data_IF_291978725610
#
_entry.id   IF_291978725610
#
_cell.length_a   1.000
_cell.length_b   1.000
_cell.length_c   1.000
_cell.angle_alpha   90.00
_cell.angle_beta   90.00
_cell.angle_gamma   90.00
#
_symmetry.space_group_name_H-M   'P 1'
#
loop_
_entity.id
_entity.type
_entity.pdbx_description
1 polymer ?
#
# COMPACT_ATOMS: atom_id res chain seq x y z
N UNK A 1 -34.24 -83.73 -18.84
CA UNK A 1 -32.90 -84.08 -19.37
C UNK A 1 -32.03 -83.03 -19.28
N UNK A 2 -31.16 -83.49 -18.78
CA UNK A 2 -29.62 -83.10 -18.46
C UNK A 2 -28.93 -82.15 -19.61
N UNK A 3 -28.36 -81.44 -19.64
CA UNK A 3 -27.65 -80.80 -18.92
C UNK A 3 -26.06 -79.74 -19.45
N UNK A 4 -25.50 -78.73 -19.06
CA UNK A 4 -24.40 -78.18 -18.88
C UNK A 4 -23.16 -78.18 -20.46
N UNK A 5 -22.71 -77.19 -20.22
CA UNK A 5 -21.11 -76.53 -20.71
C UNK A 5 -20.05 -76.91 -21.79
N UNK A 6 -19.33 -75.51 -22.27
CA UNK A 6 -18.02 -75.73 -22.20
C UNK A 6 -17.79 -74.59 -23.56
N UNK A 7 -16.76 -73.47 -22.64
CA UNK A 7 -15.90 -73.24 -23.67
C UNK A 7 -15.08 -74.16 -23.82
N UNK A 8 -13.97 -73.95 -24.60
CA UNK A 8 -12.30 -72.87 -24.69
C UNK A 8 -11.39 -72.79 -25.55
N UNK A 9 -11.01 -71.27 -25.43
CA UNK A 9 -9.71 -71.30 -26.25
C UNK A 9 -9.13 -71.22 -27.70
N UNK A 10 -8.36 -69.74 -27.99
CA UNK A 10 -7.23 -69.84 -27.81
C UNK A 10 -6.96 -68.60 -28.97
N UNK A 11 -5.83 -67.81 -27.95
CA UNK A 11 -5.10 -66.71 -28.83
C UNK A 11 -4.15 -67.70 -29.65
N UNK A 12 -2.78 -66.73 -30.57
CA UNK A 12 -1.62 -65.75 -30.37
C UNK A 12 -1.82 -64.45 -31.14
N UNK A 13 -1.02 -63.71 -30.37
CA UNK A 13 -0.45 -62.15 -30.48
C UNK A 13 0.60 -62.29 -31.79
N UNK A 14 0.68 -60.71 -32.09
CA UNK A 14 2.08 -59.82 -32.39
C UNK A 14 1.80 -58.68 -33.92
N UNK A 15 1.92 -57.67 -33.41
CA UNK A 15 3.06 -56.74 -33.45
C UNK A 15 2.78 -55.15 -33.42
N UNK A 16 3.01 -54.52 -31.83
CA UNK A 16 3.86 -52.97 -32.25
C UNK A 16 3.50 -51.86 -33.32
N UNK A 17 2.74 -51.04 -33.21
CA UNK A 17 3.35 -49.92 -33.26
C UNK A 17 2.92 -48.92 -32.09
N UNK A 18 3.91 -47.63 -30.37
CA UNK A 18 2.98 -46.75 -30.02
C UNK A 18 2.68 -45.58 -30.62
N UNK A 19 1.56 -44.98 -30.01
CA UNK A 19 1.59 -43.74 -29.54
C UNK A 19 0.96 -43.00 -28.81
N UNK A 20 1.55 -42.34 -27.60
CA UNK A 20 1.28 -42.26 -26.45
C UNK A 20 0.58 -40.88 -26.18
N UNK A 21 -1.08 -40.57 -25.25
CA UNK A 21 -1.05 -39.09 -25.55
C UNK A 21 -2.17 -39.65 -23.77
N UNK A 22 -1.39 -39.61 -22.37
CA UNK A 22 -2.68 -39.59 -21.80
C UNK A 22 -2.42 -38.91 -20.78
N UNK A 23 -3.15 -37.76 -20.34
CA UNK A 23 -3.32 -36.88 -19.37
C UNK A 23 -4.45 -37.36 -17.71
N UNK A 24 -4.33 -37.17 -17.10
CA UNK A 24 -5.04 -38.10 -15.85
C UNK A 24 -5.95 -36.84 -15.48
N UNK A 25 -7.05 -37.91 -14.62
CA UNK A 25 -8.28 -36.66 -14.19
C UNK A 25 -7.71 -37.30 -12.92
N UNK A 26 -8.58 -36.07 -11.97
CA UNK A 26 -7.51 -35.55 -10.98
C UNK A 26 -9.23 -36.00 -9.49
N UNK A 27 -9.80 -37.41 -9.49
CA UNK A 27 -10.94 -37.14 -8.17
C UNK A 27 -10.78 -39.09 -8.28
N UNK A 28 -9.79 -39.57 -8.24
CA UNK A 28 -9.46 -40.63 -7.70
C UNK A 28 -8.74 -41.31 -6.67
N UNK A 29 -8.70 -41.23 -5.46
CA UNK A 29 -7.86 -42.47 -4.37
C UNK A 29 -8.87 -42.05 -3.08
N UNK A 30 -9.88 -43.03 -2.86
CA UNK A 30 -9.45 -43.36 -1.04
C UNK A 30 -8.82 -44.69 -1.18
N UNK A 31 -8.09 -44.56 -0.09
CA UNK A 31 -8.70 -45.72 0.72
C UNK A 31 -6.98 -45.96 1.86
N UNK A 32 -7.12 -46.27 2.92
CA UNK A 32 -6.60 -45.77 4.28
C UNK A 32 -5.27 -46.45 4.20
N UNK A 33 -4.04 -45.93 5.28
CA UNK A 33 -3.60 -46.85 6.45
C UNK A 33 -3.15 -45.73 7.63
N UNK A 34 -3.73 -45.97 9.02
CA UNK A 34 -3.34 -45.61 10.52
C UNK A 34 -1.80 -45.39 10.13
N UNK A 35 -1.67 -43.99 10.89
CA UNK A 35 -0.44 -43.93 12.04
C UNK A 35 -0.77 -42.62 12.42
N UNK A 36 -1.04 -42.73 14.15
CA UNK A 36 -1.13 -41.68 14.94
C UNK A 36 -0.03 -40.28 14.94
N UNK A 37 0.27 -39.41 15.01
CA UNK A 37 1.04 -38.56 15.48
C UNK A 37 -0.16 -37.46 15.76
N UNK A 38 -0.26 -36.70 16.91
CA UNK A 38 -0.91 -34.86 17.07
C UNK A 38 0.23 -34.20 16.78
N UNK A 39 -0.56 -33.32 16.14
CA UNK A 39 0.05 -31.88 15.73
C UNK A 39 -1.28 -30.74 15.25
N UNK A 40 -0.50 -29.97 15.47
CA UNK A 40 -1.74 -28.42 15.82
C UNK A 40 -1.92 -28.03 14.32
N UNK A 41 -2.66 -26.72 14.38
CA UNK A 41 -3.13 -26.23 12.79
C UNK A 41 -2.25 -25.31 12.85
N UNK A 42 -1.65 -25.17 11.49
CA UNK A 42 -0.86 -24.08 10.24
C UNK A 42 -2.12 -23.52 9.95
N UNK A 43 -2.17 -22.09 9.54
CA UNK A 43 -1.19 -21.16 9.45
C UNK A 43 -1.96 -19.95 9.72
N UNK A 44 -2.09 -19.11 10.90
CA UNK A 44 -2.83 -17.39 11.07
C UNK A 44 -1.50 -16.81 10.63
N UNK A 45 -1.37 -15.99 9.59
CA UNK A 45 -0.62 -15.15 9.12
C UNK A 45 -0.35 -14.14 10.22
N UNK A 46 0.76 -14.34 11.32
CA UNK A 46 1.48 -13.24 12.30
C UNK A 46 2.87 -12.95 11.79
N UNK A 47 2.96 -11.69 11.35
CA UNK A 47 4.31 -11.19 11.07
C UNK A 47 4.90 -10.65 12.17
N UNK A 48 5.95 -11.20 12.86
CA UNK A 48 6.00 -10.90 13.84
C UNK A 48 7.04 -9.94 13.19
N UNK A 49 7.46 -8.55 14.17
CA UNK A 49 8.08 -7.33 13.70
C UNK A 49 9.83 -7.85 13.60
N UNK A 50 10.49 -7.68 12.78
CA UNK A 50 11.70 -7.91 12.52
C UNK A 50 12.24 -6.71 12.95
N UNK A 51 13.53 -6.84 14.28
CA UNK A 51 13.71 -5.69 14.62
C UNK A 51 14.70 -5.13 13.88
N UNK A 52 14.54 -4.10 13.16
CA UNK A 52 15.01 -3.43 12.37
C UNK A 52 15.89 -2.81 13.12
N UNK A 53 17.58 -3.13 12.82
CA UNK A 53 18.35 -2.37 13.19
C UNK A 53 18.17 -1.09 13.02
N UNK A 54 18.60 -0.31 14.14
CA UNK A 54 18.26 0.96 14.26
C UNK A 54 19.48 1.55 13.69
N UNK A 55 20.18 1.93 12.11
CA UNK A 55 21.23 2.17 12.06
C UNK A 55 20.41 3.51 11.86
N UNK A 56 21.25 4.71 11.94
CA UNK A 56 20.72 5.78 12.02
C UNK A 56 20.62 6.58 10.82
N UNK A 57 19.90 7.12 9.73
CA UNK A 57 19.27 6.93 8.69
C UNK A 57 20.70 8.32 7.88
N UNK A 58 21.09 8.87 9.05
CA UNK A 58 21.81 10.16 8.88
C UNK A 58 23.51 9.79 8.78
N UNK A 59 23.45 8.46 8.73
CA UNK A 59 25.27 7.94 8.77
C UNK A 59 25.48 7.40 7.63
N UNK A 60 25.80 7.81 7.13
CA UNK A 60 26.61 7.50 5.37
C UNK A 60 27.82 7.61 5.18
N UNK A 61 28.78 7.40 5.64
CA UNK A 61 30.39 7.04 5.56
C UNK A 61 30.56 6.06 4.79
N UNK A 62 30.48 5.46 3.57
CA UNK A 62 30.46 4.27 3.16
C UNK A 62 32.18 4.76 2.70
N UNK A 63 33.11 4.09 3.40
CA UNK A 63 34.63 3.75 3.44
C UNK A 63 35.05 3.65 2.21
N UNK A 64 35.67 4.54 1.42
CA UNK A 64 36.25 4.16 -0.06
C UNK A 64 37.86 4.26 0.06
N UNK A 65 38.69 3.61 0.48
CA UNK A 65 39.96 3.43 -0.14
C UNK A 65 41.14 4.22 -0.94
N UNK A 66 40.67 5.63 -1.44
CA UNK A 66 41.39 6.22 -2.25
C UNK A 66 42.96 6.81 -1.64
N UNK A 67 44.02 6.10 -2.00
CA UNK A 67 45.13 6.98 -1.88
C UNK A 67 45.35 7.82 -3.10
N UNK A 68 45.80 9.30 -2.54
CA UNK A 68 46.86 10.13 -2.32
C UNK A 68 45.98 11.70 -2.62
N UNK A 69 47.00 12.62 -1.98
CA UNK A 69 47.40 13.83 -2.21
C UNK A 69 46.45 14.61 -1.69
N UNK A 70 46.42 15.18 -0.29
CA UNK A 70 46.30 16.66 0.27
C UNK A 70 46.53 16.98 1.47
N UNK A 71 47.57 16.86 1.89
CA UNK A 71 47.97 17.44 3.58
C UNK A 71 46.58 18.25 4.33
N UNK A 72 46.28 19.06 3.43
CA UNK A 72 44.99 19.91 4.19
C UNK A 72 43.74 19.29 4.26
N UNK A 73 43.69 18.38 3.49
CA UNK A 73 42.37 17.29 3.60
C UNK A 73 42.39 16.71 4.85
N UNK A 74 43.71 15.60 4.99
CA UNK A 74 43.81 14.66 6.44
C UNK A 74 43.73 15.58 7.48
N UNK A 75 44.25 16.91 7.82
CA UNK A 75 43.83 17.54 9.04
C UNK A 75 42.31 18.08 9.01
N UNK A 76 41.65 18.42 8.82
CA UNK A 76 40.42 18.56 8.38
C UNK A 76 39.42 16.99 8.94
N UNK A 77 39.57 16.32 8.03
CA UNK A 77 38.85 15.14 8.55
C UNK A 77 39.48 14.50 9.80
N UNK A 78 40.68 14.87 10.78
CA UNK A 78 41.20 14.35 11.85
C UNK A 78 40.44 15.25 12.88
N UNK A 79 40.19 16.44 12.74
CA UNK A 79 39.02 17.48 13.52
C UNK A 79 37.74 16.93 13.64
N UNK A 80 37.07 16.50 12.41
CA UNK A 80 35.73 16.33 12.45
C UNK A 80 35.44 15.13 13.48
N UNK A 81 36.56 14.33 13.68
CA UNK A 81 36.15 13.15 14.61
C UNK A 81 36.58 13.48 16.43
N UNK A 82 37.24 14.93 16.32
CA UNK A 82 37.56 15.34 17.44
C UNK A 82 36.28 16.09 18.14
N UNK A 83 35.51 16.76 17.28
CA UNK A 83 34.64 17.64 17.31
C UNK A 83 33.07 16.77 18.11
N UNK A 84 33.40 14.81 17.28
CA UNK A 84 31.86 14.29 17.79
C UNK A 84 31.86 14.00 18.93
N UNK A 85 33.29 14.05 20.00
CA UNK A 85 32.31 14.13 21.32
C UNK A 85 32.57 15.11 22.31
N UNK A 86 32.27 16.70 21.44
CA UNK A 86 32.42 17.60 22.34
C UNK A 86 32.71 18.00 23.13
N UNK A 87 34.43 18.41 22.95
CA UNK A 87 35.34 18.15 23.54
C UNK A 87 35.71 17.54 25.30
N UNK A 88 34.78 16.42 25.48
CA UNK A 88 34.67 15.97 26.80
C UNK A 88 35.72 15.16 27.11
N UNK A 89 36.90 14.52 25.81
CA UNK A 89 37.74 14.02 26.41
C UNK A 89 38.86 15.09 26.54
N UNK A 90 38.52 16.32 26.23
CA UNK A 90 40.03 17.57 26.38
C UNK A 90 39.30 18.42 26.98
N UNK A 91 38.83 18.21 28.51
CA UNK A 91 38.23 18.80 29.60
C UNK A 91 37.33 20.02 29.45
N UNK A 92 36.41 19.69 28.11
CA UNK A 92 35.33 21.16 28.32
C UNK A 92 35.82 21.89 27.01
N UNK A 93 34.78 22.41 26.70
CA UNK A 93 34.42 23.95 25.78
C UNK A 93 35.40 25.12 26.44
N UNK A 94 35.29 25.42 27.47
CA UNK A 94 36.02 26.31 28.78
C UNK A 94 38.16 26.43 28.20
N UNK A 95 38.16 24.99 27.73
CA UNK A 95 39.30 24.85 28.32
C UNK A 95 39.83 24.73 26.67
N UNK A 96 39.15 24.99 25.72
CA UNK A 96 39.68 24.83 24.17
C UNK A 96 40.08 26.60 23.90
N UNK A 97 41.19 26.17 22.76
CA UNK A 97 41.64 27.57 21.83
C UNK A 97 40.10 28.22 21.24
N UNK A 98 40.13 29.58 20.60
CA UNK A 98 39.07 30.18 19.95
C UNK A 98 39.18 30.00 18.86
N UNK A 99 40.44 29.26 18.19
CA UNK A 99 40.36 28.62 16.57
C UNK A 99 39.97 27.08 16.27
N UNK A 100 40.04 26.90 17.54
CA UNK A 100 39.06 25.42 17.94
C UNK A 100 37.73 25.42 18.28
N UNK A 101 36.88 26.42 18.77
CA UNK A 101 35.48 27.02 18.91
C UNK A 101 35.12 27.15 17.84
N UNK A 102 35.68 28.13 16.73
CA UNK A 102 35.23 28.29 15.70
C UNK A 102 35.17 27.33 14.42
N UNK A 103 36.11 26.45 14.97
CA UNK A 103 36.64 25.13 13.76
C UNK A 103 35.08 24.14 14.53
N UNK A 104 34.48 24.08 15.67
CA UNK A 104 33.30 23.77 16.21
C UNK A 104 32.21 24.09 15.79
N UNK A 105 32.19 25.15 15.95
CA UNK A 105 30.68 26.06 15.62
C UNK A 105 30.58 25.51 14.43
N UNK A 106 31.38 25.87 12.89
CA UNK A 106 31.36 25.68 11.81
C UNK A 106 31.16 23.97 11.05
N UNK A 107 31.47 23.27 12.11
CA UNK A 107 31.42 21.61 12.40
C UNK A 107 29.98 21.14 12.95
N UNK A 108 29.59 21.66 13.79
CA UNK A 108 27.98 21.75 14.57
C UNK A 108 26.96 22.50 12.97
N UNK A 109 27.71 23.77 12.56
CA UNK A 109 26.36 24.11 11.85
C UNK A 109 26.46 23.57 10.45
N UNK A 110 27.51 22.77 9.55
CA UNK A 110 27.28 22.11 8.73
C UNK A 110 26.56 20.74 9.29
N UNK A 111 26.90 19.91 10.52
CA UNK A 111 26.22 18.70 10.33
C UNK A 111 24.47 19.11 10.80
N UNK A 112 24.58 19.77 11.79
CA UNK A 112 23.00 20.56 11.05
C UNK A 112 22.09 20.68 10.33
N UNK A 113 23.01 21.45 8.92
CA UNK A 113 22.06 21.28 7.40
C UNK A 113 22.33 20.31 7.13
N UNK A 114 23.43 19.49 7.14
CA UNK A 114 23.12 17.52 7.17
C UNK A 114 22.06 17.16 7.57
N UNK A 115 21.45 17.17 8.74
CA UNK A 115 20.39 16.61 9.29
C UNK A 115 18.86 17.17 8.21
N UNK A 116 19.10 18.87 8.37
CA UNK A 116 17.57 19.28 8.06
C UNK A 116 17.99 18.99 6.27
N UNK A 117 18.89 18.63 5.74
CA UNK A 117 18.81 18.00 4.04
C UNK A 117 18.21 16.46 3.92
N UNK A 118 18.82 15.93 5.20
CA UNK A 118 18.27 14.41 5.78
C UNK A 118 16.37 14.53 5.44
N UNK A 119 15.79 15.14 6.90
CA UNK A 119 14.81 15.56 6.88
C UNK A 119 14.07 15.71 6.08
N UNK A 120 14.62 16.38 4.82
CA UNK A 120 14.35 16.93 3.39
C UNK A 120 13.57 15.77 2.63
N UNK A 121 14.82 15.29 2.55
CA UNK A 121 14.68 13.52 1.83
C UNK A 121 13.47 12.76 2.22
N UNK A 122 13.21 12.81 3.53
CA UNK A 122 12.35 11.69 4.07
C UNK A 122 11.08 12.17 3.94
N UNK A 123 10.80 13.47 3.83
CA UNK A 123 9.55 14.42 3.68
C UNK A 123 9.17 14.37 2.22
N UNK A 124 10.00 14.48 1.30
CA UNK A 124 9.59 14.05 -0.38
C UNK A 124 9.38 12.49 -0.58
N UNK A 125 10.59 11.56 -0.10
CA UNK A 125 10.11 10.02 -0.03
C UNK A 125 8.30 10.13 0.67
N UNK A 126 7.97 10.77 1.74
CA UNK A 126 6.51 10.44 2.49
C UNK A 126 5.41 11.00 0.91
N UNK A 127 5.77 12.53 0.86
CA UNK A 127 5.03 13.11 -0.49
C UNK A 127 4.83 11.74 -1.69
N UNK A 128 5.45 11.60 -2.15
CA UNK A 128 5.44 10.85 -3.38
C UNK A 128 4.68 9.48 -3.03
N UNK A 129 4.72 8.27 -2.08
CA UNK A 129 3.82 7.38 -1.79
C UNK A 129 2.59 8.06 -0.94
N UNK A 130 2.79 9.08 -0.50
CA UNK A 130 0.94 9.63 -0.14
C UNK A 130 -0.18 9.98 -1.31
N UNK A 131 0.79 10.15 -2.17
CA UNK A 131 0.51 10.86 -3.54
C UNK A 131 -0.38 9.12 -4.41
N UNK A 132 0.57 8.21 -4.41
CA UNK A 132 -0.09 6.96 -4.85
C UNK A 132 -0.83 6.57 -4.19
N UNK A 133 -0.83 6.82 -2.63
CA UNK A 133 -1.70 6.08 -1.65
C UNK A 133 -3.22 7.04 -2.24
N UNK A 134 -3.21 8.05 -2.27
CA UNK A 134 -4.26 9.09 -2.81
C UNK A 134 -5.24 8.44 -4.25
N UNK A 135 -4.36 8.50 -5.15
CA UNK A 135 -4.48 7.20 -6.49
C UNK A 135 -5.00 6.20 -6.36
N UNK A 136 -4.86 5.14 -5.14
CA UNK A 136 -5.21 4.50 -4.92
C UNK A 136 -6.14 4.18 -4.12
N UNK A 137 -6.99 5.29 -2.91
CA UNK A 137 -8.10 5.66 -2.75
C UNK A 137 -8.84 6.06 -3.55
N UNK A 138 -8.40 6.50 -4.80
CA UNK A 138 -9.68 7.17 -5.23
C UNK A 138 -10.00 5.50 -6.49
N UNK A 139 -9.21 5.15 -6.71
CA UNK A 139 -9.83 3.70 -7.67
C UNK A 139 -10.67 2.90 -6.57
N UNK A 140 -10.37 2.48 -5.35
CA UNK A 140 -10.99 2.13 -4.16
C UNK A 140 -12.39 2.47 -4.15
N UNK A 141 -12.47 3.52 -4.01
CA UNK A 141 -13.76 4.42 -4.25
C UNK A 141 -14.84 4.26 -4.75
N UNK A 142 -14.26 4.48 -6.82
CA UNK A 142 -14.63 4.10 -7.78
C UNK A 142 -15.03 2.68 -7.81
N UNK A 143 -14.65 2.13 -7.20
CA UNK A 143 -15.25 0.14 -7.27
C UNK A 143 -15.90 -0.01 -6.36
N UNK A 144 -15.92 0.87 -4.92
CA UNK A 144 -17.27 0.52 -4.11
C UNK A 144 -18.34 0.48 -4.88
N UNK A 145 -18.29 2.11 -5.42
CA UNK A 145 -19.28 2.86 -6.41
C UNK A 145 -19.76 1.60 -7.64
N UNK A 146 -19.01 1.25 -8.29
CA UNK A 146 -19.85 0.10 -9.42
C UNK A 146 -20.74 -0.62 -8.60
N UNK A 147 -19.84 -1.44 -7.03
CA UNK A 147 -20.06 -2.71 -6.59
C UNK A 147 -21.51 -2.34 -6.47
N UNK A 148 -22.21 -1.06 -5.85
CA UNK A 148 -23.24 -0.70 -5.67
C UNK A 148 -24.64 -0.44 -6.67
N UNK A 149 -23.45 0.08 -8.06
CA UNK A 149 -24.63 -0.43 -9.49
C UNK A 149 -24.93 -1.73 -9.53
N UNK A 150 -23.75 -2.56 -9.22
CA UNK A 150 -24.02 -4.24 -9.37
C UNK A 150 -25.05 -4.41 -8.48
N UNK A 151 -25.14 -4.46 -6.90
CA UNK A 151 -26.06 -4.50 -6.17
C UNK A 151 -27.30 -4.44 -6.61
N UNK A 152 -27.59 -3.04 -7.35
CA UNK A 152 -28.99 -2.35 -7.37
C UNK A 152 -29.15 -3.46 -9.10
N UNK A 153 -28.37 -3.44 -9.94
CA UNK A 153 -29.12 -4.95 -11.46
C UNK A 153 -29.04 -5.83 -10.62
N UNK A 154 -28.67 -6.43 -10.03
CA UNK A 154 -29.09 -7.88 -8.90
C UNK A 154 -30.70 -7.57 -8.43
N UNK A 155 -30.91 -6.39 -7.08
CA UNK A 155 -32.19 -5.90 -6.60
C UNK A 155 -32.71 -6.65 -8.03
N UNK A 156 -32.77 -6.00 -8.99
CA UNK A 156 -33.85 -5.66 -10.31
C UNK A 156 -34.45 -6.59 -11.02
N UNK A 157 -32.91 -7.64 -11.21
CA UNK A 157 -33.22 -9.18 -11.93
C UNK A 157 -33.58 -9.85 -10.70
N UNK A 158 -33.44 -9.95 -9.62
CA UNK A 158 -34.35 -10.99 -8.41
C UNK A 158 -35.53 -10.63 -8.83
N UNK A 159 -35.83 -8.99 -8.17
CA UNK A 159 -37.01 -8.30 -8.50
C UNK A 159 -38.54 -9.24 -9.78
N UNK A 160 -37.42 -8.85 -10.59
CA UNK A 160 -37.67 -10.14 -12.07
C UNK A 160 -38.30 -11.28 -11.94
N UNK A 161 -37.25 -12.29 -11.28
CA UNK A 161 -37.65 -13.65 -11.52
C UNK A 161 -38.26 -14.04 -10.03
N UNK A 162 -38.36 -13.57 -8.92
CA UNK A 162 -39.24 -13.80 -8.11
C UNK A 162 -40.58 -13.49 -8.64
N UNK A 163 -41.24 -12.79 -9.45
CA UNK A 163 -42.53 -12.70 -10.16
C UNK A 163 -42.47 -14.05 -10.53
N UNK A 164 -41.84 -14.58 -11.64
CA UNK A 164 -41.94 -15.34 -12.11
C UNK A 164 -42.06 -16.99 -11.34
N UNK A 165 -40.98 -17.02 -10.45
CA UNK A 165 -41.51 -18.17 -9.21
C UNK A 165 -42.68 -18.02 -9.19
N UNK A 166 -43.36 -17.00 -8.26
CA UNK A 166 -44.64 -16.72 -7.81
C UNK A 166 -45.33 -17.09 -9.23
N UNK A 167 -45.66 -16.62 -10.40
CA UNK A 167 -46.49 -17.15 -11.30
C UNK A 167 -46.60 -18.60 -11.43
N UNK A 168 -45.26 -19.31 -11.54
CA UNK A 168 -45.54 -20.56 -11.86
C UNK A 168 -45.67 -21.88 -10.85
N UNK A 169 -46.58 -21.28 -9.68
CA UNK A 169 -47.43 -21.72 -8.77
C UNK A 169 -48.48 -22.80 -9.65
N UNK A 170 -48.95 -23.66 -9.93
CA UNK A 170 -49.97 -24.44 -10.01
C UNK A 170 -51.74 -23.96 -9.17
N UNK A 171 -52.52 -24.50 -9.99
CA UNK A 171 -53.86 -23.68 -9.38
C UNK A 171 -54.43 -23.80 -8.14
N UNK A 172 -53.63 -25.04 -7.51
CA UNK A 172 -53.74 -25.35 -6.11
C UNK A 172 -52.43 -24.99 -5.19
N UNK A 173 -51.29 -24.51 -5.88
CA UNK A 173 -50.31 -24.27 -4.82
C UNK A 173 -50.34 -22.89 -4.40
N UNK A 174 -49.82 -22.93 -2.54
CA UNK A 174 -49.75 -21.38 -2.24
C UNK A 174 -49.13 -20.23 -3.15
N UNK A 175 -49.71 -19.29 -3.52
CA UNK A 175 -48.86 -17.77 -3.78
C UNK A 175 -47.58 -17.68 -3.09
N UNK A 176 -46.55 -17.92 -3.92
CA UNK A 176 -45.17 -17.55 -2.83
C UNK A 176 -44.92 -16.03 -3.07
N UNK A 177 -44.60 -15.27 -2.06
CA UNK A 177 -44.45 -13.68 -1.90
C UNK A 177 -43.06 -13.93 -1.13
N UNK A 178 -42.20 -12.73 -2.20
CA UNK A 178 -40.98 -12.51 -2.07
C UNK A 178 -41.25 -11.77 -0.45
N UNK A 179 -39.81 -12.05 0.58
CA UNK A 179 -39.91 -10.74 1.79
C UNK A 179 -38.88 -9.97 1.17
N UNK A 180 -38.72 -8.59 1.50
CA UNK A 180 -38.35 -7.94 0.91
C UNK A 180 -37.93 -6.71 2.21
N UNK A 181 -36.86 -6.66 3.17
CA UNK A 181 -36.96 -5.96 4.19
C UNK A 181 -36.42 -4.70 4.28
N UNK A 182 -35.68 -4.65 3.09
CA UNK A 182 -35.45 -3.38 2.61
C UNK A 182 -35.47 -3.09 1.52
N UNK A 183 -35.06 -1.58 1.01
CA UNK A 183 -34.76 -1.05 -0.35
C UNK A 183 -33.31 -0.92 -0.54
N UNK A 184 -32.66 -1.79 -1.92
CA UNK A 184 -31.49 -1.85 -2.09
C UNK A 184 -30.85 -0.19 -2.31
N UNK A 185 -29.93 0.33 -1.24
CA UNK A 185 -29.44 1.68 -1.34
C UNK A 185 -28.33 1.67 -2.66
N UNK A 186 -28.70 1.99 -3.65
CA UNK A 186 -27.70 2.31 -4.32
C UNK A 186 -26.53 3.05 -4.12
N UNK A 187 -25.06 3.82 -4.82
CA UNK A 187 -24.19 4.32 -4.26
C UNK A 187 -24.90 5.39 -3.94
N UNK A 188 -24.26 5.88 -2.01
CA UNK A 188 -24.12 6.74 -1.79
C UNK A 188 -23.65 7.90 -2.33
N UNK A 189 -24.50 8.50 -2.88
CA UNK A 189 -23.51 9.98 -3.41
C UNK A 189 -23.66 10.91 -2.66
N UNK A 190 -23.28 11.34 -1.55
CA UNK A 190 -23.21 12.08 -0.31
C UNK A 190 -22.95 13.55 -1.21
N UNK A 191 -24.20 14.35 -1.57
CA UNK A 191 -24.11 15.56 -2.60
C UNK A 191 -23.81 16.43 -1.04
N UNK A 192 -22.48 17.22 -0.48
CA UNK A 192 -21.57 18.12 -0.02
C UNK A 192 -20.91 17.29 1.28
N UNK A 193 -19.98 17.72 1.40
CA UNK A 193 -18.83 18.93 0.75
C UNK A 193 -18.02 18.60 -0.09
N UNK A 194 -17.40 19.48 -1.04
CA UNK A 194 -16.78 19.26 -2.21
C UNK A 194 -15.06 19.32 -1.55
N UNK A 195 -13.99 18.61 -1.74
CA UNK A 195 -13.27 18.07 -1.70
C UNK A 195 -12.69 18.14 -3.22
N UNK A 196 -13.70 17.50 -4.38
CA UNK A 196 -13.67 16.95 -5.74
C UNK A 196 -13.16 18.03 -6.62
N UNK A 197 -12.90 19.59 -5.84
CA UNK A 197 -12.89 20.38 -6.91
C UNK A 197 -11.15 20.46 -7.11
N UNK A 198 -10.62 20.13 -5.65
CA UNK A 198 -9.64 20.01 -5.96
C UNK A 198 -8.56 18.70 -6.60
N UNK A 199 -9.60 17.66 -6.10
CA UNK A 199 -8.91 16.43 -6.80
C UNK A 199 -9.26 16.24 -8.25
N UNK A 200 -9.66 16.94 -8.88
CA UNK A 200 -9.87 17.49 -10.46
C UNK A 200 -8.56 17.79 -10.45
N UNK A 201 -7.85 18.87 -9.67
CA UNK A 201 -7.24 19.50 -10.28
C UNK A 201 -5.58 18.78 -9.71
N UNK A 202 -5.59 18.13 -9.45
CA UNK A 202 -4.22 16.53 -9.16
C UNK A 202 -4.31 15.94 -10.64
N UNK A 203 -5.06 15.61 -10.73
CA UNK A 203 -5.16 14.78 -12.10
C UNK A 203 -4.99 15.33 -13.55
N UNK A 204 -5.33 16.68 -13.35
CA UNK A 204 -4.84 17.78 -14.37
C UNK A 204 -3.99 18.30 -14.05
N UNK A 205 -2.88 18.12 -13.13
CA UNK A 205 -1.33 18.81 -12.74
C UNK A 205 -0.71 17.64 -12.95
N UNK A 206 -0.90 16.24 -13.07
CA UNK A 206 0.03 15.01 -13.56
C UNK A 206 -0.22 15.02 -15.08
N UNK A 207 -1.18 14.81 -15.62
CA UNK A 207 -1.60 15.28 -16.87
C UNK A 207 -0.55 16.02 -17.48
N UNK A 208 -0.20 17.66 -16.92
CA UNK A 208 0.17 18.78 -17.63
C UNK A 208 1.73 19.06 -16.91
N UNK A 209 1.87 17.22 -16.88
CA UNK A 209 3.52 17.51 -16.33
C UNK A 209 4.11 19.31 -14.95
N UNK A 210 3.11 19.01 -14.39
CA UNK A 210 3.49 20.65 -13.53
C UNK A 210 3.59 20.59 -12.33
N UNK A 211 4.54 19.38 -12.28
CA UNK A 211 5.51 19.22 -10.96
C UNK A 211 6.73 20.15 -11.10
N UNK A 212 6.04 21.26 -10.67
CA UNK A 212 7.02 22.53 -10.66
C UNK A 212 8.12 21.67 -9.55
N UNK A 213 9.11 20.93 -9.91
CA UNK A 213 10.30 21.56 -9.19
C UNK A 213 10.41 22.88 -7.85
N UNK A 214 10.64 22.68 -7.01
CA UNK A 214 11.09 24.15 -6.10
C UNK A 214 12.36 24.59 -7.46
N UNK A 215 11.92 25.63 -8.07
CA UNK A 215 12.89 26.50 -8.82
C UNK A 215 13.74 27.05 -8.16
N UNK A 216 14.57 26.17 -7.62
CA UNK A 216 16.19 26.03 -7.20
C UNK A 216 16.34 27.63 -7.74
N UNK A 217 16.30 29.26 -7.53
CA UNK A 217 17.14 29.94 -7.54
C UNK A 217 18.44 29.84 -7.60
N UNK A 218 18.99 29.09 -8.42
CA UNK A 218 20.38 29.63 -8.59
C UNK A 218 20.94 30.59 -8.17
N UNK A 219 20.95 31.60 -7.26
CA UNK A 219 21.43 33.13 -7.17
C UNK A 219 22.74 33.08 -7.28
N UNK A 220 23.36 33.19 -8.55
CA UNK A 220 24.77 32.61 -8.82
C UNK A 220 25.33 34.16 -7.83
N UNK A 221 26.57 33.32 -7.46
CA UNK A 221 27.28 33.98 -6.11
C UNK A 221 28.54 34.09 -6.51
N UNK A 222 28.95 35.23 -7.17
CA UNK A 222 30.26 35.59 -7.31
C UNK A 222 31.25 35.01 -6.49
N UNK A 223 32.42 34.31 -7.06
CA UNK A 223 33.54 33.55 -6.24
C UNK A 223 34.16 34.43 -5.90
N UNK A 224 34.88 34.93 -4.33
CA UNK A 224 35.66 35.32 -3.82
C UNK A 224 35.53 35.18 -2.16
N UNK A 225 36.63 35.39 -1.41
CA UNK A 225 38.18 34.54 -1.52
C UNK A 225 38.72 33.62 -0.58
N UNK A 226 39.22 33.05 -0.56
CA UNK A 226 39.95 31.68 0.09
C UNK A 226 40.50 32.68 1.70
N UNK A 227 39.87 33.17 2.14
CA UNK A 227 39.57 33.00 3.84
C UNK A 227 38.48 33.54 4.68
N UNK A 228 37.15 32.67 4.23
CA UNK A 228 35.94 32.77 4.58
C UNK A 228 36.24 32.81 6.74
N UNK A 229 36.15 33.65 7.25
CA UNK A 229 35.80 33.62 8.48
C UNK A 229 35.11 32.98 9.26
N UNK A 230 35.22 32.13 9.83
CA UNK A 230 34.69 31.00 11.11
C UNK A 230 33.05 31.21 10.98
N UNK A 231 32.93 32.68 11.28
CA UNK A 231 31.88 33.75 12.01
C UNK A 231 30.97 33.84 9.76
N UNK A 232 31.76 33.60 9.35
CA UNK A 232 30.87 33.95 7.53
C UNK A 232 31.01 32.73 7.06
N UNK A 233 30.77 31.36 7.40
CA UNK A 233 30.86 29.57 7.04
C UNK A 233 29.67 29.19 7.72
N UNK A 234 29.81 29.97 9.55
CA UNK A 234 28.51 29.37 10.42
C UNK A 234 27.23 30.24 9.65
N UNK A 235 26.90 31.32 8.91
CA UNK A 235 26.33 32.47 8.29
C UNK A 235 26.07 31.70 7.48
N UNK A 236 26.47 31.43 6.23
CA UNK A 236 26.05 30.71 5.66
C UNK A 236 25.45 29.15 5.62
N UNK A 237 26.18 28.45 6.17
CA UNK A 237 25.34 27.69 7.05
C UNK A 237 24.13 27.99 7.71
N UNK A 238 23.54 28.62 8.00
CA UNK A 238 22.63 28.82 8.43
C UNK A 238 21.48 29.28 7.56
N UNK A 239 21.88 30.32 6.87
CA UNK A 239 21.30 29.90 5.48
C UNK A 239 20.48 29.12 4.74
N UNK A 240 21.44 28.13 4.54
CA UNK A 240 21.32 27.05 4.31
C UNK A 240 19.90 26.19 4.77
N UNK A 241 20.26 26.15 6.24
CA UNK A 241 18.77 25.53 7.20
C UNK A 241 18.13 26.05 7.26
N UNK A 242 17.88 27.44 6.75
CA UNK A 242 16.37 28.44 6.77
C UNK A 242 15.70 28.27 5.68
N UNK A 243 16.73 28.29 4.26
CA UNK A 243 15.95 27.64 3.26
C UNK A 243 15.32 26.35 3.01
N UNK A 244 16.21 25.22 3.96
CA UNK A 244 15.94 23.61 3.85
C UNK A 244 14.46 23.76 5.20
N UNK A 245 14.42 24.37 6.21
CA UNK A 245 13.33 24.28 7.06
C UNK A 245 12.06 24.95 6.21
N UNK A 246 12.30 26.14 5.53
CA UNK A 246 11.07 26.88 4.61
C UNK A 246 10.33 25.64 3.86
N UNK A 247 11.37 25.00 3.05
CA UNK A 247 11.28 24.06 2.47
C UNK A 247 10.40 22.74 2.67
N UNK A 248 11.16 22.40 3.73
CA UNK A 248 10.30 21.07 5.10
C UNK A 248 8.69 21.66 5.16
N UNK A 249 8.88 22.65 5.76
CA UNK A 249 7.36 22.92 6.12
C UNK A 249 6.64 23.12 5.27
N UNK A 250 6.81 23.74 3.88
CA UNK A 250 5.82 24.04 2.84
C UNK A 250 5.63 22.09 2.41
N UNK A 251 6.41 21.35 2.41
CA UNK A 251 6.25 19.84 1.90
C UNK A 251 5.10 19.50 3.43
N UNK A 252 5.85 19.80 4.32
CA UNK A 252 4.52 19.43 5.43
C UNK A 252 3.21 19.88 5.34
N UNK A 253 3.19 21.48 4.68
CA UNK A 253 1.84 22.14 4.87
C UNK A 253 1.04 20.75 3.22
N UNK A 254 2.09 20.72 2.35
CA UNK A 254 1.49 19.61 1.59
C UNK A 254 0.56 17.80 1.79
N UNK A 255 1.37 17.47 2.94
CA UNK A 255 1.48 16.14 3.53
C UNK A 255 0.34 16.06 4.38
N UNK A 256 -0.09 17.56 5.04
CA UNK A 256 -1.06 17.47 5.67
C UNK A 256 -2.65 17.98 4.93
N UNK A 257 -2.23 18.65 3.89
CA UNK A 257 -3.48 18.78 3.48
C UNK A 257 -3.67 17.45 2.18
N UNK A 258 -2.99 16.51 2.31
CA UNK A 258 -3.48 15.11 1.38
C UNK A 258 -3.66 14.38 2.66
N UNK A 259 -3.37 14.24 4.00
CA UNK A 259 -3.80 13.43 5.12
C UNK A 259 -5.07 13.76 5.12
N UNK A 260 -5.61 14.68 5.44
CA UNK A 260 -6.80 15.30 5.05
C UNK A 260 -7.86 14.69 4.50
N UNK A 261 -7.52 15.13 3.13
CA UNK A 261 -8.42 14.05 1.90
C UNK A 261 -7.96 12.80 1.80
N UNK A 262 -7.24 12.22 2.35
CA UNK A 262 -7.17 10.55 2.66
C UNK A 262 -7.95 10.42 3.48
N UNK A 263 -7.92 10.82 4.75
CA UNK A 263 -9.25 10.88 5.92
C UNK A 263 -10.55 11.10 5.39
N UNK A 264 -10.95 11.87 4.53
CA UNK A 264 -12.49 12.51 4.17
C UNK A 264 -12.65 10.84 3.32
N UNK A 265 -11.72 10.90 2.32
CA UNK A 265 -12.25 9.51 1.36
C UNK A 265 -12.92 8.08 1.92
N UNK A 266 -11.74 7.87 2.86
CA UNK A 266 -11.98 6.82 3.81
C UNK A 266 -12.85 6.54 4.55
N UNK A 267 -13.07 7.81 5.41
CA UNK A 267 -14.47 7.82 5.93
C UNK A 267 -15.64 7.94 4.78
N UNK A 268 -15.79 8.50 3.67
CA UNK A 268 -16.78 8.54 2.61
C UNK A 268 -16.99 6.93 2.72
N UNK A 269 -15.75 6.14 2.01
CA UNK A 269 -15.82 4.91 1.41
C UNK A 269 -16.48 3.80 2.68
N UNK A 270 -15.67 3.99 4.02
CA UNK A 270 -16.23 3.29 5.39
C UNK A 270 -18.00 3.62 5.30
N UNK A 271 -18.68 4.29 5.11
CA UNK A 271 -20.29 4.65 5.04
C UNK A 271 -21.01 4.20 3.64
N UNK A 272 -19.62 4.07 2.23
CA UNK A 272 -20.54 3.28 1.48
C UNK A 272 -20.31 2.02 1.57
N UNK A 273 -19.38 1.29 2.15
CA UNK A 273 -19.12 -0.20 2.62
C UNK A 273 -20.02 -0.71 3.52
N UNK A 274 -20.63 0.34 4.57
CA UNK A 274 -21.46 0.02 5.53
C UNK A 274 -23.05 -0.36 4.55
N UNK A 275 -23.65 0.95 3.93
CA UNK A 275 -24.50 0.42 3.26
C UNK A 275 -24.88 -0.88 2.08
N UNK A 276 -23.34 -1.03 1.39
CA UNK A 276 -23.76 -2.30 0.34
C UNK A 276 -23.07 -3.39 1.66
N UNK A 277 -22.94 -3.26 2.44
CA UNK A 277 -22.72 -4.67 3.19
C UNK A 277 -24.17 -4.70 3.31
N UNK A 278 -25.09 -4.07 4.15
CA UNK A 278 -26.39 -4.72 4.11
C UNK A 278 -27.34 -4.63 3.05
N UNK A 279 -27.37 -3.91 2.14
CA UNK A 279 -27.41 -4.38 0.65
C UNK A 279 -27.21 -5.32 0.14
N UNK A 280 -25.83 -6.08 0.17
CA UNK A 280 -25.65 -7.35 -0.17
C UNK A 280 -26.49 -8.66 0.84
N UNK A 281 -26.33 -8.34 1.88
CA UNK A 281 -27.12 -9.24 3.24
C UNK A 281 -28.51 -9.39 2.75
N UNK A 282 -29.25 -8.30 2.20
CA UNK A 282 -30.84 -8.72 1.71
C UNK A 282 -30.42 -9.01 0.38
N UNK A 283 -29.65 -9.11 -0.58
CA UNK A 283 -29.89 -9.78 -1.62
C UNK A 283 -29.39 -10.85 -1.55
N UNK A 284 -28.39 -11.47 -0.72
CA UNK A 284 -28.27 -12.79 -0.09
C UNK A 284 -29.19 -13.72 0.13
N UNK A 285 -30.21 -12.99 1.67
CA UNK A 285 -31.43 -13.42 2.07
C UNK A 285 -32.55 -13.86 0.97
N UNK A 286 -32.69 -12.77 -0.14
CA UNK A 286 -33.93 -12.95 -1.36
C UNK A 286 -33.57 -13.90 -2.08
N UNK A 287 -31.89 -14.16 -2.83
CA UNK A 287 -31.46 -15.17 -3.42
C UNK A 287 -31.86 -16.51 -2.60
N UNK A 288 -31.89 -16.97 -1.44
CA UNK A 288 -31.90 -18.10 -0.88
C UNK A 288 -33.33 -18.07 -0.70
N UNK A 289 -34.12 -17.28 -0.33
CA UNK A 289 -35.70 -17.68 -0.95
C UNK A 289 -36.19 -18.46 -2.07
N UNK A 290 -35.79 -17.27 -2.62
CA UNK A 290 -35.76 -17.64 -4.32
C UNK A 290 -35.20 -19.44 -4.79
N UNK A 291 -34.59 -19.68 -4.11
CA UNK A 291 -33.85 -20.76 -4.91
C UNK A 291 -34.04 -22.21 -3.65
N UNK A 292 -35.07 -21.89 -2.72
CA UNK A 292 -35.81 -22.47 -1.71
C UNK A 292 -37.06 -22.60 -2.15
N UNK A 293 -37.72 -21.77 -2.88
CA UNK A 293 -39.44 -21.62 -3.62
C UNK A 293 -38.89 -22.77 -4.77
N UNK A 294 -37.64 -22.69 -6.20
CA UNK A 294 -37.39 -23.22 -7.34
C UNK A 294 -37.51 -24.63 -6.89
N UNK A 295 -36.41 -25.39 -5.66
CA UNK A 295 -36.73 -26.33 -5.29
C UNK A 295 -37.87 -26.86 -4.64
N UNK A 296 -39.27 -26.39 -3.78
CA UNK A 296 -40.16 -26.69 -3.61
C UNK A 296 -41.24 -27.18 -5.02
N UNK A 297 -40.79 -25.86 -6.09
CA UNK A 297 -41.42 -25.67 -7.31
C UNK A 297 -41.07 -27.53 -8.24
N UNK A 298 -40.15 -27.77 -7.99
CA UNK A 298 -39.54 -28.70 -8.59
C UNK A 298 -39.70 -30.38 -7.61
N UNK A 299 -40.37 -29.84 -6.89
CA UNK A 299 -40.44 -31.25 -5.97
C UNK A 299 -38.98 -31.99 -5.37
N UNK A 300 -37.98 -30.98 -5.16
CA UNK A 300 -36.79 -31.29 -4.54
C UNK A 300 -36.56 -30.60 -3.80
#
# INVERSE_FOLDING_TARGET
>A
MFGLRKSPANLPKHNSVDLKSSKPNPFDSDDESDNKHTLNPSKRTTSEPSLADMTNPFDGERVEKGYSSSSKQSLISNSKYQYKNNFRDSGGIENQSVQELEGYAVYKAEETTKSVHGCLKVAEDIRSDATRTLVMLHEQGEQITRTHHKAVEIDHDLSRGEKLLGSLGGMFSKTWKPKKTRPINGPVITRDHSPTRRINHLEKREKLGLNSAPKGQSRTREPLPESADAYQRVEMEKAKQDDGLSDLSDILGELKNMAVDMGSEIEKQNKGLDHLHDDVDELNFRVQQSNQRGRRLLGK
#
